data_IF_881622746829
#
_entry.id   IF_881622746829
#
_cell.length_a   1.000
_cell.length_b   1.000
_cell.length_c   1.000
_cell.angle_alpha   90.00
_cell.angle_beta   90.00
_cell.angle_gamma   90.00
#
_symmetry.space_group_name_H-M   'P 1'
#
loop_
_entity.id
_entity.type
_entity.pdbx_description
1 polymer ?
#
# COMPACT_ATOMS: atom_id res chain seq x y z
N UNK A 1 18.20 20.89 36.74
CA UNK A 1 18.05 19.88 35.99
C UNK A 1 16.41 19.23 35.79
N UNK A 2 15.66 19.86 35.23
CA UNK A 2 14.19 19.47 34.81
C UNK A 2 13.75 18.15 34.70
N UNK A 3 13.26 16.81 36.07
CA UNK A 3 13.00 16.25 35.28
C UNK A 3 12.06 15.57 34.20
N UNK A 4 12.42 14.94 32.87
CA UNK A 4 12.02 14.80 32.29
C UNK A 4 10.78 13.85 33.00
N UNK A 5 9.37 13.99 33.03
CA UNK A 5 8.50 13.14 33.49
C UNK A 5 8.14 12.29 32.25
N UNK A 6 8.41 10.82 33.15
CA UNK A 6 8.36 10.05 32.03
C UNK A 6 6.73 10.22 31.73
N UNK A 7 6.58 9.94 29.80
CA UNK A 7 5.30 10.27 29.55
C UNK A 7 4.17 8.67 29.91
N UNK A 8 3.01 9.17 29.93
CA UNK A 8 2.01 7.99 30.51
C UNK A 8 1.46 7.65 29.33
N UNK A 9 1.12 6.55 29.28
CA UNK A 9 0.30 5.50 28.08
C UNK A 9 -0.27 5.85 27.74
N UNK A 10 -1.22 6.99 27.59
CA UNK A 10 -2.13 7.85 27.25
C UNK A 10 -1.22 8.89 26.36
N UNK A 11 -0.78 9.26 26.66
CA UNK A 11 0.44 10.32 26.40
C UNK A 11 0.96 9.91 24.75
N UNK A 12 1.39 8.58 24.81
CA UNK A 12 2.72 8.28 23.94
C UNK A 12 1.52 7.86 22.96
N UNK A 13 0.22 7.13 23.43
CA UNK A 13 -0.95 7.04 22.25
C UNK A 13 -1.31 8.31 21.42
N UNK A 14 -1.27 9.10 22.19
CA UNK A 14 -2.36 10.68 21.68
C UNK A 14 -0.61 11.21 20.59
N UNK A 15 0.71 10.96 20.98
CA UNK A 15 2.00 11.28 20.39
C UNK A 15 1.98 10.66 19.23
N UNK A 16 1.69 9.26 19.02
CA UNK A 16 1.71 8.26 18.00
C UNK A 16 0.12 8.79 16.95
N UNK A 17 -1.16 8.53 17.58
CA UNK A 17 -2.51 9.97 16.25
C UNK A 17 -2.01 10.95 15.97
N UNK A 18 -0.93 11.78 16.73
CA UNK A 18 -0.57 12.86 15.92
C UNK A 18 0.46 12.47 14.94
N UNK A 19 1.33 11.82 15.15
CA UNK A 19 2.30 11.46 14.30
C UNK A 19 1.46 10.46 12.78
N UNK A 20 0.95 9.68 13.05
CA UNK A 20 0.34 9.20 11.91
C UNK A 20 -0.34 10.33 10.98
N UNK A 21 -0.79 11.57 11.44
CA UNK A 21 -1.61 12.40 10.68
C UNK A 21 -0.88 12.69 9.56
N UNK A 22 0.66 13.04 9.72
CA UNK A 22 1.41 13.08 8.36
C UNK A 22 1.38 12.18 7.64
N UNK A 23 1.03 11.16 7.56
CA UNK A 23 0.88 10.47 6.46
C UNK A 23 -0.12 10.79 4.95
N UNK A 24 -1.27 12.03 5.49
CA UNK A 24 -1.90 12.69 4.83
C UNK A 24 -1.39 13.95 3.67
N UNK A 25 0.18 13.89 4.24
CA UNK A 25 0.82 14.60 3.36
C UNK A 25 1.98 13.95 2.15
N UNK A 26 1.98 12.63 2.11
CA UNK A 26 2.62 11.60 1.35
C UNK A 26 2.04 11.43 0.31
N UNK A 27 2.28 12.05 -0.73
CA UNK A 27 1.69 12.20 -2.12
C UNK A 27 1.99 10.66 -3.05
N UNK A 28 1.02 10.04 -3.14
CA UNK A 28 1.42 8.86 -3.76
C UNK A 28 1.31 9.17 -5.62
N UNK A 29 2.00 8.16 -6.79
CA UNK A 29 1.61 8.24 -8.00
C UNK A 29 0.58 8.61 -8.63
N UNK A 30 -0.66 7.99 -8.24
CA UNK A 30 -1.95 7.43 -8.61
C UNK A 30 -2.52 8.79 -8.31
N UNK A 31 -3.47 9.36 -9.36
CA UNK A 31 -4.45 9.85 -9.21
C UNK A 31 -5.66 9.57 -8.82
N UNK A 32 -6.53 10.39 -8.24
CA UNK A 32 -8.10 10.15 -7.69
C UNK A 32 -8.93 10.35 -8.81
N UNK A 33 -9.97 9.65 -8.61
CA UNK A 33 -10.60 9.39 -10.07
C UNK A 33 -11.14 10.61 -10.86
N UNK A 34 -11.23 11.76 -10.14
CA UNK A 34 -11.07 13.32 -10.57
C UNK A 34 -10.11 13.42 -11.89
N UNK A 35 -8.90 12.95 -11.93
CA UNK A 35 -7.82 12.93 -12.42
C UNK A 35 -6.70 14.69 -12.35
N UNK A 36 -7.96 14.95 -11.07
CA UNK A 36 -7.45 16.21 -10.60
C UNK A 36 -5.70 16.43 -10.02
N UNK A 37 -5.55 15.85 -8.73
CA UNK A 37 -4.71 15.71 -8.12
C UNK A 37 -4.03 14.47 -7.70
N UNK A 38 -2.95 13.93 -7.45
CA UNK A 38 -2.82 12.46 -6.60
C UNK A 38 -3.31 11.93 -5.44
N UNK A 39 -3.58 10.78 -4.86
CA UNK A 39 -3.85 10.42 -3.56
C UNK A 39 -2.70 10.71 -2.92
N UNK A 40 -3.00 10.38 -1.93
CA UNK A 40 -2.31 10.31 -0.45
C UNK A 40 -2.57 9.24 0.43
N UNK A 41 -1.80 8.81 0.93
CA UNK A 41 -1.22 7.45 1.54
C UNK A 41 -2.86 7.09 2.65
N UNK A 42 -3.25 7.82 3.42
CA UNK A 42 -4.06 8.23 4.00
C UNK A 42 -5.48 7.99 3.12
N UNK A 43 -5.44 8.37 2.33
CA UNK A 43 -6.78 8.09 1.16
C UNK A 43 -6.62 6.53 0.60
N UNK A 44 -5.58 6.29 0.27
CA UNK A 44 -5.19 4.68 -0.64
C UNK A 44 -5.43 4.20 0.85
N UNK A 45 -4.89 3.90 1.91
CA UNK A 45 -5.77 2.68 2.89
C UNK A 45 -7.03 2.39 3.24
N UNK A 46 -7.33 3.87 3.38
CA UNK A 46 -8.84 4.30 3.70
C UNK A 46 -9.78 2.94 2.38
N UNK A 47 -9.14 3.55 1.41
CA UNK A 47 -9.66 2.85 0.04
C UNK A 47 -9.79 1.52 -0.02
N UNK A 48 -8.37 0.92 0.17
CA UNK A 48 -7.93 -0.88 0.12
C UNK A 48 -8.92 -1.18 1.46
N UNK A 49 -9.53 -0.38 2.59
CA UNK A 49 -9.88 -1.00 3.88
C UNK A 49 -11.55 -1.44 3.51
N UNK A 50 -12.17 -0.20 2.81
CA UNK A 50 -13.67 -0.20 2.09
C UNK A 50 -13.57 -1.32 1.12
N UNK A 51 -12.40 -1.61 0.19
CA UNK A 51 -12.44 -2.72 -0.60
C UNK A 51 -12.58 -4.00 0.03
N UNK A 52 -11.27 -4.05 0.84
CA UNK A 52 -11.56 -5.63 1.58
C UNK A 52 -12.76 -5.73 2.32
N UNK A 53 -13.37 -4.61 2.90
CA UNK A 53 -14.83 -4.80 3.52
C UNK A 53 -16.00 -6.03 2.25
N UNK A 54 -15.70 -5.65 1.11
CA UNK A 54 -16.53 -6.09 -0.34
C UNK A 54 -16.30 -6.75 -0.92
N UNK A 55 -15.11 -7.38 -0.71
CA UNK A 55 -14.24 -8.28 -1.68
C UNK A 55 -13.56 -9.31 -1.63
N UNK A 56 -13.24 -9.69 0.30
CA UNK A 56 -13.13 -10.46 0.95
C UNK A 56 -13.66 -11.81 0.43
N UNK A 57 -14.69 -11.95 -0.06
CA UNK A 57 -15.91 -12.88 -0.10
C UNK A 57 -14.47 -13.57 -1.35
N UNK A 58 -13.82 -12.72 -2.28
CA UNK A 58 -13.01 -13.33 -3.35
C UNK A 58 -11.47 -13.95 -3.38
N UNK A 59 -11.31 -14.03 -1.66
CA UNK A 59 -10.18 -14.72 -1.39
C UNK A 59 -10.03 -15.78 -1.46
N UNK A 60 -8.70 -16.33 -1.94
CA UNK A 60 -8.52 -17.89 -2.54
C UNK A 60 -8.11 -18.64 -1.41
N UNK A 61 -8.57 -18.29 0.19
CA UNK A 61 -8.00 -19.04 1.69
C UNK A 61 -8.97 -18.75 2.44
N UNK A 62 -9.51 -18.58 3.32
CA UNK A 62 -10.64 -18.50 4.59
C UNK A 62 -9.15 -17.13 4.89
N UNK A 63 -9.81 -15.97 5.66
CA UNK A 63 -8.67 -14.90 6.37
C UNK A 63 -9.69 -14.25 7.31
N UNK A 64 -8.72 -13.56 8.03
CA UNK A 64 -9.10 -12.77 9.14
C UNK A 64 -9.21 -11.35 8.79
N UNK A 65 -10.36 -10.66 8.76
CA UNK A 65 -10.63 -9.54 7.70
C UNK A 65 -10.37 -8.64 8.63
N UNK A 66 -10.37 -8.49 10.57
CA UNK A 66 -9.99 -7.46 10.79
C UNK A 66 -8.17 -7.11 10.39
N UNK A 67 -7.51 -8.44 10.51
CA UNK A 67 -6.18 -9.10 10.44
C UNK A 67 -5.74 -7.89 9.11
N UNK A 68 -6.32 -8.54 8.02
CA UNK A 68 -6.41 -7.41 6.33
C UNK A 68 -6.39 -6.12 6.85
N UNK A 69 -7.35 -5.74 7.15
CA UNK A 69 -7.93 -4.03 7.44
C UNK A 69 -6.69 -3.54 8.18
N UNK A 70 -6.11 -4.28 9.39
CA UNK A 70 -5.28 -3.77 10.36
C UNK A 70 -3.81 -3.38 9.39
N UNK A 71 -2.97 -4.11 8.53
CA UNK A 71 -2.18 -4.39 8.32
C UNK A 71 -2.56 -3.36 7.16
N UNK A 72 -3.74 -2.67 6.43
CA UNK A 72 -3.64 -1.96 5.19
C UNK A 72 -3.95 -0.34 5.57
N UNK A 73 -3.91 -0.26 7.12
CA UNK A 73 -4.22 0.83 7.74
C UNK A 73 -2.84 1.35 8.40
N UNK A 74 -1.94 0.35 7.80
CA UNK A 74 -0.47 0.68 8.88
C UNK A 74 0.55 0.56 7.83
N UNK A 75 0.65 -0.01 6.86
CA UNK A 75 1.54 -0.49 6.12
C UNK A 75 2.42 0.66 5.41
N UNK A 76 1.88 2.12 4.97
CA UNK A 76 2.12 2.69 4.31
C UNK A 76 2.56 4.04 5.46
N UNK A 77 2.67 3.97 6.92
CA UNK A 77 3.44 4.61 8.11
C UNK A 77 4.44 4.57 7.98
N UNK A 78 5.24 3.87 8.20
CA UNK A 78 6.51 3.85 7.36
C UNK A 78 7.17 4.84 6.86
N UNK A 79 6.21 5.46 5.17
CA UNK A 79 6.44 6.56 4.37
C UNK A 79 6.32 7.78 5.11
N UNK A 80 5.98 8.00 5.89
CA UNK A 80 6.41 9.72 6.52
C UNK A 80 8.07 10.10 7.02
N UNK A 81 8.66 8.86 7.08
CA UNK A 81 10.09 9.00 6.93
C UNK A 81 10.78 8.71 5.71
N UNK A 82 10.37 7.08 5.51
CA UNK A 82 10.85 6.85 4.44
C UNK A 82 10.82 7.28 2.47
N UNK A 83 9.41 8.23 2.54
CA UNK A 83 8.90 8.66 1.62
C UNK A 83 7.79 7.68 0.57
N UNK A 84 7.45 7.59 -0.01
CA UNK A 84 6.82 7.13 -1.13
C UNK A 84 7.49 6.26 -2.46
N UNK A 85 7.76 5.17 -2.12
CA UNK A 85 8.78 4.48 -3.40
C UNK A 85 7.89 4.14 -4.90
N UNK A 86 8.41 5.39 -5.69
CA UNK A 86 7.03 4.35 -6.92
C UNK A 86 7.42 3.08 -7.43
N UNK A 87 6.90 2.09 -7.72
CA UNK A 87 6.52 1.04 -7.69
C UNK A 87 7.29 0.53 -9.28
N UNK A 88 7.60 1.61 -9.99
CA UNK A 88 8.75 1.22 -11.53
C UNK A 88 9.81 1.83 -10.84
N UNK A 89 10.41 2.78 -9.66
CA UNK A 89 11.79 3.08 -9.82
C UNK A 89 12.69 1.89 -9.09
N UNK A 90 13.31 1.39 -9.92
CA UNK A 90 14.49 0.36 -9.61
C UNK A 90 15.61 0.77 -8.95
N UNK A 91 15.96 1.89 -8.97
CA UNK A 91 16.98 3.12 -8.05
C UNK A 91 16.33 3.18 -6.69
N UNK A 92 15.13 3.70 -6.27
CA UNK A 92 14.92 3.97 -5.31
C UNK A 92 14.60 2.79 -4.58
N UNK A 93 14.10 1.32 -5.33
CA UNK A 93 13.72 0.08 -4.22
C UNK A 93 15.09 -0.33 -3.92
N UNK A 94 16.18 0.03 -4.35
CA UNK A 94 17.43 -0.61 -3.19
C UNK A 94 17.92 -0.03 -2.47
N UNK A 95 17.22 1.42 -2.01
CA UNK A 95 17.60 1.73 -0.38
C UNK A 95 15.86 1.49 0.67
N UNK A 96 15.14 1.04 -0.27
CA UNK A 96 13.77 1.32 0.48
C UNK A 96 13.38 0.64 1.73
N UNK A 97 13.97 -0.77 1.66
CA UNK A 97 13.24 -2.00 3.04
C UNK A 97 14.44 -1.11 4.30
N UNK A 98 15.72 -0.60 3.99
CA UNK A 98 16.75 -0.20 5.06
C UNK A 98 15.88 0.77 5.25
N UNK A 99 15.39 2.35 4.69
CA UNK A 99 14.75 3.58 5.06
C UNK A 99 13.62 3.01 5.89
N UNK A 100 12.78 2.08 5.12
CA UNK A 100 11.53 1.37 5.56
C UNK A 100 11.38 0.87 7.71
N UNK A 101 12.39 0.15 7.20
CA UNK A 101 13.12 -0.30 8.54
C UNK A 101 13.32 0.43 9.96
N UNK A 102 13.79 1.29 9.19
CA UNK A 102 14.57 2.46 10.36
C UNK A 102 13.32 3.67 10.55
N UNK A 103 12.33 3.68 9.59
CA UNK A 103 10.98 4.78 9.56
C UNK A 103 9.98 3.73 11.02
N UNK A 104 10.41 2.45 10.63
CA UNK A 104 9.01 1.75 11.37
C UNK A 104 9.64 1.57 12.79
N UNK A 105 10.78 1.36 13.14
CA UNK A 105 11.90 1.44 15.07
C UNK A 105 11.04 3.17 15.40
N UNK A 106 11.10 3.92 14.60
CA UNK A 106 11.03 5.33 14.93
C UNK A 106 9.48 5.26 15.27
N UNK A 107 8.67 5.03 14.43
CA UNK A 107 7.23 5.32 14.26
C UNK A 107 6.48 4.93 14.94
N UNK A 108 6.76 3.08 15.22
CA UNK A 108 6.03 2.45 16.30
C UNK A 108 6.91 2.52 17.39
N UNK A 109 7.96 2.72 17.81
CA UNK A 109 8.45 3.05 18.85
C UNK A 109 7.82 4.30 19.48
N UNK A 110 7.15 4.79 19.18
CA UNK A 110 6.11 6.32 19.92
C UNK A 110 5.39 5.37 20.62
N UNK A 111 4.75 4.58 20.14
CA UNK A 111 3.64 4.01 21.37
C UNK A 111 4.19 3.02 22.54
N UNK A 112 3.92 3.18 23.26
CA UNK A 112 3.76 2.11 24.68
C UNK A 112 4.15 0.63 24.07
N UNK A 113 5.14 0.37 24.89
CA UNK A 113 6.06 -1.41 23.95
C UNK A 113 5.11 -2.32 23.51
N UNK A 114 4.25 -3.05 24.19
CA UNK A 114 3.25 -3.99 23.81
C UNK A 114 2.31 -3.13 22.43
N UNK A 115 2.23 -2.24 22.47
CA UNK A 115 1.26 -1.59 21.21
C UNK A 115 2.27 -1.60 19.84
N UNK A 116 3.45 -1.05 20.16
CA UNK A 116 4.82 -0.50 19.36
C UNK A 116 4.68 -1.74 18.59
N UNK A 117 5.47 -3.09 19.37
CA UNK A 117 5.86 -4.08 19.22
C UNK A 117 4.86 -5.18 18.34
N UNK A 118 3.54 -4.97 18.71
CA UNK A 118 2.27 -5.26 17.81
C UNK A 118 1.82 -4.73 16.40
N UNK A 119 2.35 -3.59 16.47
CA UNK A 119 2.18 -3.06 15.13
C UNK A 119 3.09 -3.10 14.14
N UNK A 120 4.45 -3.29 15.08
CA UNK A 120 5.88 -3.29 14.38
C UNK A 120 5.42 -5.12 13.51
N UNK A 121 5.24 -6.06 14.27
CA UNK A 121 5.30 -7.63 13.86
C UNK A 121 4.15 -7.53 12.96
N UNK A 122 3.08 -6.82 12.54
CA UNK A 122 2.25 -6.67 11.74
C UNK A 122 2.96 -6.42 10.77
N UNK A 123 3.50 -5.06 10.52
CA UNK A 123 4.18 -4.59 9.62
C UNK A 123 5.37 -5.55 8.76
N UNK A 124 5.46 -5.84 9.54
CA UNK A 124 7.09 -6.91 8.87
C UNK A 124 6.27 -8.44 8.13
N UNK A 125 5.20 -8.99 8.85
CA UNK A 125 4.20 -9.66 8.23
C UNK A 125 3.73 -9.64 6.73
N UNK A 126 3.09 -7.95 7.20
CA UNK A 126 2.75 -7.36 5.81
C UNK A 126 3.94 -7.86 4.64
N UNK A 127 5.00 -7.38 5.29
CA UNK A 127 6.41 -7.10 4.07
C UNK A 127 6.92 -8.60 3.85
N UNK A 128 6.57 -9.40 4.70
CA UNK A 128 7.44 -11.02 4.65
C UNK A 128 6.35 -12.20 3.56
N UNK A 129 5.26 -11.55 3.23
CA UNK A 129 3.80 -12.25 2.15
C UNK A 129 3.79 -13.11 2.24
N UNK A 130 3.67 -13.78 3.54
CA UNK A 130 3.32 -15.23 3.47
C UNK A 130 2.08 -15.49 3.96
N UNK A 131 1.58 -15.07 4.50
CA UNK A 131 0.14 -15.46 5.46
C UNK A 131 -1.32 -14.98 4.23
N UNK A 132 -1.96 -16.33 4.10
CA UNK A 132 -3.29 -15.63 3.66
C UNK A 132 -3.60 -14.48 3.47
N UNK A 133 -3.70 -13.77 4.75
CA UNK A 133 -4.06 -12.32 5.09
C UNK A 133 -3.26 -11.45 4.31
N UNK A 134 -1.42 -11.73 4.27
CA UNK A 134 -0.69 -10.73 3.65
C UNK A 134 -1.21 -10.58 2.19
N UNK A 135 -1.39 -12.17 1.57
CA UNK A 135 -1.82 -12.19 -0.19
C UNK A 135 -2.32 -11.55 -0.31
N UNK A 136 -3.71 -11.64 0.32
CA UNK A 136 -4.68 -10.48 0.13
C UNK A 136 -4.69 -9.24 0.66
N UNK A 137 -3.77 -8.63 1.53
CA UNK A 137 -3.25 -7.21 1.60
C UNK A 137 -2.86 -6.80 0.32
N UNK A 138 -1.52 -7.67 -0.21
CA UNK A 138 -1.07 -7.26 -1.64
C UNK A 138 -1.88 -7.07 -2.78
N UNK A 139 -3.21 -7.91 -2.51
CA UNK A 139 -4.31 -8.05 -4.27
C UNK A 139 -4.73 -6.53 -3.96
N UNK A 140 -5.59 -6.00 -2.67
CA UNK A 140 -5.99 -4.65 -2.52
C UNK A 140 -4.88 -3.55 -2.78
N UNK A 141 -3.53 -3.70 -1.99
CA UNK A 141 -2.31 -2.71 -2.96
C UNK A 141 -2.40 -2.65 -4.18
N UNK A 142 -2.40 -4.22 -5.05
CA UNK A 142 -2.07 -3.92 -6.52
C UNK A 142 -3.65 -3.41 -7.19
N UNK A 143 -4.49 -3.99 -7.03
CA UNK A 143 -5.42 -3.88 -7.62
C UNK A 143 -5.83 -2.00 -7.33
N UNK A 144 -5.79 -1.84 -6.53
CA UNK A 144 -6.74 -0.61 -6.21
C UNK A 144 -5.61 0.73 -6.98
N UNK A 145 -4.35 0.76 -7.39
CA UNK A 145 -3.73 1.84 -7.92
C UNK A 145 -4.35 1.20 -9.78
N UNK A 146 -4.54 -0.35 -9.79
CA UNK A 146 -4.86 -0.16 -11.26
C UNK A 146 -6.05 0.15 -11.67
N UNK A 147 -7.04 0.01 -10.93
CA UNK A 147 -8.49 0.84 -11.04
C UNK A 147 -8.31 2.17 -11.13
N UNK A 148 -7.99 2.99 -10.18
CA UNK A 148 -7.52 4.04 -10.33
C UNK A 148 -7.00 4.92 -11.64
N UNK A 149 -6.32 4.03 -12.48
CA UNK A 149 -5.26 4.49 -13.43
C UNK A 149 -6.22 4.27 -14.30
N UNK A 150 -7.35 3.48 -14.60
CA UNK A 150 -7.65 3.07 -15.57
C UNK A 150 -9.11 4.21 -15.59
N UNK A 151 -9.31 4.27 -14.54
CA UNK A 151 -10.56 5.21 -14.60
C UNK A 151 -9.93 6.66 -14.56
N UNK A 152 -8.53 7.23 -14.85
CA UNK A 152 -7.88 8.36 -14.95
C UNK A 152 -7.71 8.25 -16.54
N UNK A 153 -8.45 7.33 -17.49
CA UNK A 153 -7.71 7.07 -18.63
C UNK A 153 -6.34 6.90 -19.11
N UNK A 154 -5.68 6.38 -17.96
CA UNK A 154 -4.44 5.55 -18.06
C UNK A 154 -3.49 6.86 -17.48
N UNK A 155 -3.74 7.76 -17.27
CA UNK A 155 -3.22 9.27 -17.51
C UNK A 155 -1.57 9.22 -16.64
N UNK A 156 -1.43 8.39 -15.37
CA UNK A 156 -0.22 8.50 -15.00
C UNK A 156 0.74 6.98 -15.89
N UNK A 157 0.17 5.94 -16.39
CA UNK A 157 0.92 4.91 -17.30
C UNK A 157 1.47 6.04 -18.74
N UNK A 158 0.73 6.49 -19.04
CA UNK A 158 1.45 7.47 -20.36
C UNK A 158 2.17 8.28 -19.77
N UNK A 159 2.21 9.14 -18.74
CA UNK A 159 3.11 10.28 -18.57
C UNK A 159 4.76 9.47 -18.36
N UNK A 160 4.43 8.33 -17.41
CA UNK A 160 5.63 7.49 -17.58
C UNK A 160 5.99 6.29 -18.18
N UNK A 161 5.18 6.56 -19.19
CA UNK A 161 5.88 5.10 -20.46
C UNK A 161 5.49 3.82 -20.08
N UNK A 162 4.67 3.37 -18.90
CA UNK A 162 4.48 2.32 -18.07
C UNK A 162 4.22 0.99 -19.50
N UNK A 163 5.52 0.11 -19.26
CA UNK A 163 5.44 -1.24 -19.92
C UNK A 163 4.52 -2.64 -19.00
N UNK A 164 3.94 -2.76 -19.77
CA UNK A 164 3.22 -4.40 -19.49
C UNK A 164 3.87 -5.42 -18.59
N UNK A 165 5.43 -5.39 -19.23
CA UNK A 165 6.22 -6.34 -18.54
C UNK A 165 6.39 -5.66 -17.22
N UNK A 166 6.15 -4.51 -16.53
CA UNK A 166 6.94 -3.74 -15.21
C UNK A 166 5.41 -3.98 -14.36
N UNK A 167 3.78 -3.98 -15.16
CA UNK A 167 2.84 -3.96 -14.34
C UNK A 167 2.62 -6.05 -13.89
N UNK A 168 3.24 -6.85 -14.84
CA UNK A 168 2.64 -8.00 -14.82
C UNK A 168 4.30 -8.34 -13.61
N UNK A 169 5.36 -7.98 -13.42
CA UNK A 169 6.25 -8.33 -12.65
C UNK A 169 5.74 -7.62 -11.11
N UNK A 170 5.49 -6.53 -10.91
CA UNK A 170 4.45 -5.88 -9.79
C UNK A 170 3.50 -6.96 -9.23
N UNK A 171 2.48 -7.79 -10.61
CA UNK A 171 1.47 -7.93 -10.00
C UNK A 171 1.69 -9.76 -10.07
N UNK A 172 2.72 -10.01 -9.96
CA UNK A 172 3.47 -11.59 -9.80
C UNK A 172 3.09 -12.53 -9.20
N UNK A 173 2.77 -11.60 -8.02
CA UNK A 173 2.28 -12.81 -6.18
C UNK A 173 0.63 -12.55 -6.39
N UNK A 174 0.25 -11.64 -7.81
CA UNK A 174 -1.74 -10.98 -6.93
C UNK A 174 -2.44 -11.92 -6.85
N UNK A 175 -2.53 -12.89 -8.26
CA UNK A 175 -3.57 -14.24 -8.18
C UNK A 175 -2.78 -14.83 -7.07
N UNK A 176 -1.87 -15.30 -5.68
CA UNK A 176 -1.79 -16.29 -4.63
C UNK A 176 -2.62 -15.63 -3.67
N UNK A 177 -3.42 -14.51 -3.48
CA UNK A 177 -4.37 -13.67 -2.72
C UNK A 177 -5.70 -13.96 -2.99
N UNK A 178 -5.60 -13.45 -4.22
CA UNK A 178 -7.37 -13.76 -5.21
C UNK A 178 -7.23 -14.25 -6.85
N UNK A 179 -7.08 -14.77 -7.16
CA UNK A 179 -7.13 -15.63 -8.73
C UNK A 179 -7.97 -14.71 -9.36
N UNK A 180 -9.38 -14.56 -8.83
CA UNK A 180 -10.48 -13.70 -9.40
C UNK A 180 -10.53 -12.38 -9.37
N UNK A 181 -10.05 -11.88 -8.58
CA UNK A 181 -10.00 -10.14 -8.35
C UNK A 181 -8.80 -10.35 -9.07
N UNK A 182 -7.65 -11.02 -9.72
CA UNK A 182 -6.50 -10.71 -10.69
C UNK A 182 -7.07 -10.72 -12.17
N UNK A 183 -7.91 -11.91 -12.28
CA UNK A 183 -8.20 -12.11 -13.41
C UNK A 183 -9.16 -10.76 -14.38
N UNK A 184 -10.42 -10.47 -12.84
CA UNK A 184 -10.93 -9.17 -13.07
C UNK A 184 -10.25 -7.89 -13.83
N UNK A 185 -9.40 -7.56 -12.53
CA UNK A 185 -8.28 -6.83 -12.75
C UNK A 185 -7.45 -6.51 -14.21
N UNK A 186 -6.97 -7.46 -14.50
CA UNK A 186 -5.90 -7.59 -15.65
C UNK A 186 -7.21 -7.68 -17.22
N UNK A 187 -8.54 -8.11 -16.89
CA UNK A 187 -9.23 -8.29 -18.03
C UNK A 187 -9.89 -6.77 -17.93
N UNK A 188 -9.95 -6.12 -17.03
CA UNK A 188 -10.84 -4.68 -17.02
C UNK A 188 -9.83 -3.51 -16.86
N UNK A 189 -9.08 -3.85 -16.54
CA UNK A 189 -8.70 -2.34 -16.40
C UNK A 189 -6.87 -2.11 -16.75
N UNK A 190 -6.42 -3.38 -17.28
CA UNK A 190 -4.72 -3.63 -17.52
C UNK A 190 -5.30 -4.22 -19.03
N UNK A 191 -6.18 -5.06 -19.64
CA UNK A 191 -5.95 -5.57 -20.92
C UNK A 191 -6.40 -4.44 -21.78
N UNK A 192 -7.58 -3.69 -21.75
CA UNK A 192 -7.83 -2.47 -22.39
C UNK A 192 -7.19 -1.31 -22.64
N UNK A 193 -6.37 -1.08 -21.38
CA UNK A 193 -5.43 0.06 -21.57
C UNK A 193 -4.08 -0.08 -22.76
N UNK A 194 -3.63 -1.46 -22.59
CA UNK A 194 -2.76 -1.73 -23.51
C UNK A 194 -3.47 -2.03 -25.11
N UNK A 195 -4.43 -2.49 -25.51
CA UNK A 195 -5.06 -2.82 -26.75
C UNK A 195 -5.42 -1.07 -27.09
N UNK A 196 -5.62 -0.04 -26.27
CA UNK A 196 -5.22 1.38 -26.75
C UNK A 196 -3.99 2.03 -26.67
N UNK A 197 -2.95 1.20 -26.27
CA UNK A 197 -1.34 1.98 -26.50
C UNK A 197 -1.81 2.92 -25.43
N UNK A 198 -2.18 3.02 -24.13
CA UNK A 198 -1.77 3.63 -22.93
C UNK A 198 -0.82 3.14 -22.15
N UNK A 199 -0.95 1.49 -21.85
CA UNK A 199 0.27 0.56 -21.47
C UNK A 199 0.97 0.62 -22.65
N UNK A 200 2.58 0.29 -22.71
CA UNK A 200 3.32 -0.36 -23.74
C UNK A 200 3.35 -1.32 -23.50
N UNK A 201 2.81 -2.63 -24.64
CA UNK A 201 2.93 -3.53 -24.76
C UNK A 201 4.73 -4.35 -25.27
N UNK A 202 5.27 -4.52 -24.65
CA UNK A 202 6.92 -4.81 -24.44
C UNK A 202 6.83 -6.51 -24.60
N UNK A 203 6.08 -7.34 -24.04
CA UNK A 203 6.07 -8.76 -23.98
C UNK A 203 5.76 -9.56 -25.27
N UNK A 204 5.65 -8.70 -26.67
CA UNK A 204 5.90 -9.39 -28.23
C UNK A 204 7.03 -9.35 -28.59
#
# INVERSE_FOLDING_TARGET
MEEKQEKSRIDRQFDFIREIDKEKFITRQTFLSDAKRRENDAEHAWHMAVMTLLLSEYANEEIDVLRVLSMLLIHDLVEIDAGDTYAYDEEGKQTQRVREVKAADRIYGILPEDQGEKLRELWEEFEEAQTPEVKFAHVMDNVQPAMLNDYTEGKDWIAKGVRLSQILERNAHTAEGSQKLWDYAYTNFIEPNVKTGKIKDDTK
#
